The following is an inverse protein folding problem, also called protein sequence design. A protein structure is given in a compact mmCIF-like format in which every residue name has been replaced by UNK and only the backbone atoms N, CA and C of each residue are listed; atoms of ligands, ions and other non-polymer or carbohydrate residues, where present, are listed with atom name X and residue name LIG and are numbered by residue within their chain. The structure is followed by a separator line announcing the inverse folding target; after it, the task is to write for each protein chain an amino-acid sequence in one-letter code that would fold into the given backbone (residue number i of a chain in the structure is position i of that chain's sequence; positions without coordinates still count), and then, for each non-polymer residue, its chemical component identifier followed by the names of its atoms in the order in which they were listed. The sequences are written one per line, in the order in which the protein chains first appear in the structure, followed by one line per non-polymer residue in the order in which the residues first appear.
data_IF_371100169584
#
_entry.id   IF_371100169584
#
_cell.length_a   1.000
_cell.length_b   1.000
_cell.length_c   1.000
_cell.angle_alpha   90.00
_cell.angle_beta   90.00
_cell.angle_gamma   90.00
#
_symmetry.space_group_name_H-M   'P 1'
#
loop_
_entity.id
_entity.type
_entity.pdbx_description
1 polymer ?
#
# COMPACT_ATOMS: atom_id res chain seq x y z
N UNK A 1 -1.95 8.31 12.49
CA UNK A 1 -2.00 7.27 11.22
C UNK A 1 -1.54 7.87 10.11
N UNK A 2 -1.34 7.08 9.02
CA UNK A 2 -0.72 7.68 7.83
C UNK A 2 -1.55 8.89 7.21
N UNK A 3 -2.82 8.39 7.27
CA UNK A 3 -3.84 9.36 6.61
C UNK A 3 -4.01 10.50 7.86
N UNK A 4 -3.50 10.41 8.46
CA UNK A 4 -4.03 11.97 9.76
C UNK A 4 -1.96 13.70 9.03
N UNK A 5 -1.34 12.64 8.35
CA UNK A 5 -0.31 13.82 8.21
C UNK A 5 -0.17 14.39 6.90
N UNK A 6 -0.08 15.59 7.29
CA UNK A 6 0.07 16.88 5.97
C UNK A 6 0.55 16.78 4.46
N UNK A 7 1.13 15.22 4.98
CA UNK A 7 2.29 14.82 3.75
C UNK A 7 1.52 14.22 2.94
N UNK A 8 0.36 13.27 2.96
CA UNK A 8 -0.46 13.13 2.06
C UNK A 8 -0.57 13.30 0.84
N UNK A 9 -1.07 14.60 0.36
CA UNK A 9 -0.89 14.77 -0.96
C UNK A 9 0.61 14.99 -1.83
N UNK A 10 1.94 14.57 -0.99
CA UNK A 10 3.01 14.86 -1.58
C UNK A 10 3.29 12.94 -2.02
N UNK A 11 2.90 12.13 -1.38
CA UNK A 11 3.30 10.47 -1.29
C UNK A 11 2.19 10.27 -2.16
N UNK A 12 2.96 8.81 -2.62
CA UNK A 12 2.14 7.40 -2.95
C UNK A 12 1.96 6.84 -1.47
N UNK A 13 1.07 5.89 -1.32
CA UNK A 13 1.00 4.91 -0.42
C UNK A 13 1.06 3.72 -1.03
N UNK A 14 1.76 2.46 -1.04
CA UNK A 14 1.34 1.60 -1.51
C UNK A 14 1.48 0.47 -0.50
N UNK A 15 0.21 0.16 -0.78
CA UNK A 15 -0.71 -1.20 0.27
C UNK A 15 -0.20 -2.74 -0.89
N UNK A 16 0.74 -3.19 0.29
CA UNK A 16 0.66 -4.98 -0.23
C UNK A 16 0.07 -5.78 0.06
N UNK A 17 -1.18 -6.47 -0.36
CA UNK A 17 -1.90 -7.55 0.57
C UNK A 17 -0.97 -8.47 0.20
N UNK A 18 -1.17 -9.56 1.44
CA UNK A 18 -0.27 -10.64 1.84
C UNK A 18 -0.96 -11.85 2.24
N UNK A 19 -1.99 -11.93 1.13
CA UNK A 19 -2.82 -12.85 1.23
C UNK A 19 -3.72 -13.15 3.19
N UNK A 20 -4.15 -11.82 3.58
CA UNK A 20 -4.54 -11.90 4.60
C UNK A 20 -6.13 -12.71 4.64
N UNK A 21 -6.52 -13.05 5.96
CA UNK A 21 -7.68 -13.67 5.92
C UNK A 21 -8.84 -13.22 6.76
N UNK A 22 -8.74 -12.21 7.12
CA UNK A 22 -9.49 -11.21 8.48
C UNK A 22 -10.25 -10.28 7.84
N UNK A 23 -10.62 -9.89 6.72
CA UNK A 23 -11.40 -8.67 5.94
C UNK A 23 -10.17 -7.38 5.47
N UNK A 24 -9.36 -8.26 5.81
CA UNK A 24 -7.97 -7.20 5.51
C UNK A 24 -8.14 -6.13 3.92
N UNK A 25 -8.03 -7.31 3.31
CA UNK A 25 -7.96 -6.94 1.63
C UNK A 25 -9.29 -6.25 1.70
N UNK A 26 -10.61 -6.01 2.36
CA UNK A 26 -11.46 -4.91 1.87
C UNK A 26 -11.59 -3.89 2.18
N UNK A 27 -10.85 -4.01 3.59
CA UNK A 27 -10.36 -2.32 4.14
C UNK A 27 -9.48 -1.76 3.18
N UNK A 28 -8.64 -2.37 3.01
CA UNK A 28 -7.79 -2.00 2.13
C UNK A 28 -8.27 -1.45 0.49
N UNK A 29 -8.65 -1.89 -0.11
CA UNK A 29 -9.71 -1.79 -1.02
C UNK A 29 -10.70 -0.21 -1.07
N UNK A 30 -11.55 -0.16 0.31
CA UNK A 30 -11.92 0.99 0.55
C UNK A 30 -10.71 2.45 1.17
N UNK A 31 -9.64 2.10 1.15
CA UNK A 31 -8.88 3.05 1.46
C UNK A 31 -8.54 3.80 0.02
N UNK A 32 -8.38 2.54 -0.79
CA UNK A 32 -8.04 3.10 -2.28
C UNK A 32 -9.10 3.86 -2.82
N UNK A 33 -10.58 3.63 -2.51
CA UNK A 33 -11.58 4.43 -3.33
C UNK A 33 -11.66 5.12 -2.82
N UNK A 34 -10.84 5.67 -1.65
CA UNK A 34 -11.52 7.13 -0.67
C UNK A 34 -10.24 7.98 -0.87
N UNK A 35 -8.71 7.33 -1.53
CA UNK A 35 -7.60 8.06 -1.18
C UNK A 35 -7.12 8.07 -2.71
N UNK A 36 -7.33 9.10 -3.85
CA UNK A 36 -6.45 9.02 -4.88
C UNK A 36 -4.95 8.32 -5.11
N UNK A 37 -4.26 8.85 -4.13
CA UNK A 37 -3.03 8.70 -4.19
C UNK A 37 -2.73 7.54 -3.47
N UNK A 38 -3.32 6.08 -3.04
CA UNK A 38 -3.33 5.11 -2.29
C UNK A 38 -3.19 3.62 -3.76
N UNK A 39 -2.84 2.90 -3.43
CA UNK A 39 -2.73 1.83 -4.24
C UNK A 39 -2.45 0.61 -3.82
N UNK A 40 -3.37 -0.75 -3.79
CA UNK A 40 -3.72 -2.00 -3.98
C UNK A 40 -2.78 -2.98 -4.98
N UNK A 41 -1.70 -3.89 -4.56
CA UNK A 41 -1.12 -4.92 -5.24
C UNK A 41 -1.52 -6.06 -4.34
N UNK A 42 -1.52 -7.15 -4.87
CA UNK A 42 -1.59 -8.62 -4.22
C UNK A 42 0.21 -9.26 -4.90
N UNK A 43 0.42 -10.01 -4.07
CA UNK A 43 1.87 -10.25 -3.90
C UNK A 43 1.65 -12.39 -3.46
N UNK A 44 2.15 -12.60 -4.33
CA UNK A 44 2.51 -14.24 -3.06
C UNK A 44 2.89 -14.18 -1.89
N UNK A 45 2.40 -15.15 -0.90
CA UNK A 45 2.67 -15.37 0.51
C UNK A 45 4.22 -14.84 0.94
N UNK A 46 4.55 -13.72 1.21
CA UNK A 46 5.84 -13.69 2.05
C UNK A 46 6.12 -12.24 2.58
N UNK A 47 6.72 -11.90 3.37
CA UNK A 47 7.02 -11.04 3.68
C UNK A 47 7.80 -10.28 2.65
N UNK A 48 9.45 -10.79 2.12
CA UNK A 48 9.70 -10.22 1.05
C UNK A 48 9.27 -10.12 -0.30
N UNK A 49 8.28 -10.82 -0.88
CA UNK A 49 7.58 -10.90 -1.65
C UNK A 49 6.70 -9.20 -1.42
N UNK A 50 6.01 -9.43 -1.18
CA UNK A 50 5.35 -7.99 -0.69
C UNK A 50 6.41 -6.87 -0.57
N UNK A 51 7.21 -6.67 0.05
CA UNK A 51 8.53 -5.47 0.21
C UNK A 51 8.55 -5.47 -1.38
N UNK A 52 8.60 -6.37 -1.85
CA UNK A 52 10.00 -6.41 -3.55
C UNK A 52 8.57 -5.93 -4.28
N UNK A 53 7.12 -6.58 -3.87
CA UNK A 53 6.15 -6.41 -4.86
C UNK A 53 5.70 -4.64 -4.86
N UNK A 54 5.87 -4.18 -3.24
CA UNK A 54 6.00 -2.85 -2.76
C UNK A 54 7.12 -1.60 -3.95
N UNK A 55 8.54 -2.15 -3.85
CA UNK A 55 9.46 -1.53 -4.84
C UNK A 55 9.35 -1.48 -5.79
N UNK A 56 9.00 -2.63 -6.50
CA UNK A 56 8.82 -2.90 -8.24
C UNK A 56 8.08 -1.50 -8.83
N UNK A 57 6.67 -1.19 -7.81
CA UNK A 57 5.93 -0.33 -8.29
C UNK A 57 5.90 1.00 -7.51
N UNK A 58 7.09 1.34 -7.22
CA UNK A 58 6.90 2.59 -6.30
C UNK A 58 7.71 3.26 -7.61
N UNK A 59 7.38 4.78 -7.33
CA UNK A 59 7.51 6.02 -8.46
C UNK A 59 8.18 7.13 -7.80
N UNK A 60 7.51 7.55 -6.43
CA UNK A 60 8.59 8.43 -5.91
C UNK A 60 10.53 7.85 -6.05
N UNK A 61 11.09 9.20 -6.07
CA UNK A 61 12.59 9.10 -5.75
C UNK A 61 12.99 8.33 -4.11
N UNK A 62 12.20 8.76 -3.12
CA UNK A 62 12.93 7.68 -1.91
C UNK A 62 11.61 6.69 -1.53
N UNK A 63 11.48 5.93 -1.19
CA UNK A 63 11.02 5.01 0.19
C UNK A 63 10.97 4.65 1.19
N UNK A 64 10.01 5.06 1.89
CA UNK A 64 9.79 4.40 3.09
C UNK A 64 9.08 2.98 3.40
N UNK A 65 9.55 2.17 4.39
CA UNK A 65 8.82 0.86 4.83
C UNK A 65 8.41 1.03 6.39
#
# INVERSE_FOLDING_TARGET
MIFEQDVLNKIEIIIVENTSSDGTAERCKELVEKNRNVYLYHSEKGVSNARNKGVENAKGKWIFL
#
